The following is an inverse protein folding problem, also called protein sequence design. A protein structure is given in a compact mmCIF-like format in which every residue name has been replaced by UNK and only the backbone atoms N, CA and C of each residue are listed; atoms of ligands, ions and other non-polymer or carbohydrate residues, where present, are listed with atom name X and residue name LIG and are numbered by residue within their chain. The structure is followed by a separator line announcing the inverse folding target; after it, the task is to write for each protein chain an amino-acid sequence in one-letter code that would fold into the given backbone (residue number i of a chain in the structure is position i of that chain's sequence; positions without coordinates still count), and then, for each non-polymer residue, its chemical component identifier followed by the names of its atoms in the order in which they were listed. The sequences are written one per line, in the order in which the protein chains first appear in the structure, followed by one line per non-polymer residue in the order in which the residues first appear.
data_IF_815104829015
#
_entry.id   IF_815104829015
#
_cell.length_a   1.000
_cell.length_b   1.000
_cell.length_c   1.000
_cell.angle_alpha   90.00
_cell.angle_beta   90.00
_cell.angle_gamma   90.00
#
_symmetry.space_group_name_H-M   'P 1'
#
loop_
_entity.id
_entity.type
_entity.pdbx_description
1 polymer ?
#
# COMPACT_ATOMS: atom_id res chain seq x y z
N UNK A 1 -33.47 23.94 24.60
CA UNK A 1 -33.08 24.99 23.23
C UNK A 1 -34.43 25.60 22.81
N UNK A 2 -34.40 27.14 23.20
CA UNK A 2 -35.59 27.49 23.48
C UNK A 2 -36.12 27.54 21.69
N UNK A 3 -37.70 27.56 21.60
CA UNK A 3 -38.13 27.75 20.20
C UNK A 3 -37.06 28.67 19.15
N UNK A 4 -37.08 30.17 19.60
CA UNK A 4 -36.56 31.01 18.80
C UNK A 4 -35.09 31.07 18.52
N UNK A 5 -34.76 29.91 19.08
CA UNK A 5 -32.84 29.70 19.00
C UNK A 5 -33.13 28.97 17.82
N UNK A 6 -34.03 27.98 17.62
CA UNK A 6 -34.30 26.82 16.48
C UNK A 6 -34.38 27.86 15.36
N UNK A 7 -35.49 28.66 15.63
CA UNK A 7 -36.22 29.48 14.31
C UNK A 7 -34.61 29.89 13.77
N UNK A 8 -34.07 30.86 14.43
CA UNK A 8 -32.84 31.57 13.78
C UNK A 8 -31.98 30.77 13.59
N UNK A 9 -31.66 29.50 14.07
CA UNK A 9 -30.59 28.89 12.96
C UNK A 9 -31.10 27.64 11.71
N UNK A 10 -32.42 28.01 11.81
CA UNK A 10 -33.22 27.50 10.59
C UNK A 10 -33.09 28.40 9.92
N UNK A 11 -33.19 30.16 9.96
CA UNK A 11 -33.13 30.81 8.95
C UNK A 11 -31.65 31.04 8.32
N UNK A 12 -30.68 31.04 9.45
CA UNK A 12 -29.43 31.05 8.66
C UNK A 12 -28.70 29.86 8.26
N UNK A 13 -29.55 28.58 8.63
CA UNK A 13 -28.59 27.81 7.90
C UNK A 13 -29.17 27.91 5.57
N UNK A 14 -30.96 28.15 5.73
CA UNK A 14 -31.10 28.33 4.81
C UNK A 14 -30.59 29.95 4.18
N UNK A 15 -29.88 30.70 4.50
CA UNK A 15 -29.23 31.87 4.24
C UNK A 15 -27.92 30.87 3.55
N UNK A 16 -27.02 30.59 4.30
CA UNK A 16 -26.25 29.43 4.21
C UNK A 16 -26.18 28.63 2.76
N UNK A 17 -27.07 27.74 3.19
CA UNK A 17 -27.19 26.50 1.82
C UNK A 17 -27.20 27.88 0.43
N UNK A 18 -27.79 28.93 0.23
CA UNK A 18 -28.65 29.71 -1.12
C UNK A 18 -27.28 30.32 -0.65
N UNK A 19 -26.04 30.64 0.04
CA UNK A 19 -24.99 31.38 -0.42
C UNK A 19 -23.95 30.75 -1.26
N UNK A 20 -24.00 29.17 -0.52
CA UNK A 20 -22.56 28.10 -1.25
C UNK A 20 -23.45 27.68 -2.60
N UNK A 21 -24.52 27.75 -3.23
CA UNK A 21 -25.10 27.62 -4.53
C UNK A 21 -24.83 28.83 -5.38
N UNK A 22 -24.98 30.29 -4.93
CA UNK A 22 -24.68 30.99 -5.64
C UNK A 22 -23.31 31.50 -5.79
N UNK A 23 -22.58 31.53 -4.65
CA UNK A 23 -21.29 31.96 -4.62
C UNK A 23 -20.50 30.77 -4.12
N UNK A 24 -20.78 29.57 -5.03
CA UNK A 24 -19.54 28.18 -4.56
C UNK A 24 -18.37 28.47 -4.35
N UNK A 25 -17.66 28.15 -2.78
CA UNK A 25 -16.21 28.54 -2.64
C UNK A 25 -15.77 27.45 -1.67
N UNK A 26 -14.63 26.88 -2.01
CA UNK A 26 -14.61 26.06 -0.39
C UNK A 26 -14.55 26.30 0.94
N UNK A 27 -14.38 27.65 1.14
CA UNK A 27 -14.88 28.40 2.43
C UNK A 27 -16.33 28.77 3.31
N UNK A 28 -17.34 28.69 1.62
CA UNK A 28 -18.67 28.74 1.78
C UNK A 28 -18.91 26.97 2.21
N UNK A 29 -18.60 26.09 1.40
CA UNK A 29 -18.82 25.00 1.71
C UNK A 29 -18.77 23.98 3.20
N UNK A 30 -17.63 24.73 3.59
CA UNK A 30 -16.65 23.77 4.55
C UNK A 30 -17.82 24.72 5.83
N UNK A 31 -17.98 26.52 5.84
CA UNK A 31 -18.95 26.76 7.06
C UNK A 31 -20.23 26.31 6.75
N UNK A 32 -20.98 25.31 5.60
CA UNK A 32 -21.91 25.55 5.52
C UNK A 32 -21.89 23.57 6.39
N UNK A 33 -20.95 23.11 6.38
CA UNK A 33 -20.40 21.68 6.71
C UNK A 33 -20.41 21.90 8.00
N UNK A 34 -19.79 22.71 9.02
CA UNK A 34 -19.45 23.08 10.11
C UNK A 34 -20.09 23.26 11.16
N UNK A 35 -21.62 24.04 10.52
CA UNK A 35 -22.71 24.42 10.88
C UNK A 35 -23.60 22.57 10.99
N UNK A 36 -23.44 22.14 10.23
CA UNK A 36 -23.92 20.45 10.09
C UNK A 36 -23.57 19.80 11.22
N UNK A 37 -22.19 19.70 11.28
CA UNK A 37 -21.65 18.97 12.14
C UNK A 37 -21.88 19.28 13.88
N UNK A 38 -22.28 20.99 14.06
CA UNK A 38 -22.61 21.48 14.84
C UNK A 38 -24.11 21.00 15.63
N UNK A 39 -25.00 20.72 14.45
CA UNK A 39 -26.23 20.24 14.78
C UNK A 39 -26.58 18.46 14.93
N UNK A 40 -25.02 17.77 14.79
CA UNK A 40 -25.36 16.59 14.88
C UNK A 40 -25.69 15.85 13.43
N UNK A 41 -25.45 16.63 12.09
CA UNK A 41 -26.43 16.39 11.05
C UNK A 41 -25.45 15.35 10.01
N UNK A 42 -24.61 14.83 10.52
CA UNK A 42 -23.60 14.00 9.92
C UNK A 42 -23.57 13.42 8.63
N UNK A 43 -24.54 13.24 7.91
CA UNK A 43 -25.33 13.01 6.61
C UNK A 43 -25.08 14.30 5.90
N UNK A 44 -25.34 14.45 6.09
CA UNK A 44 -25.52 15.96 5.71
C UNK A 44 -23.97 17.13 5.38
N UNK A 45 -23.58 16.55 6.29
CA UNK A 45 -21.97 17.13 6.54
C UNK A 45 -21.45 16.63 5.53
N UNK A 46 -21.43 14.86 5.25
CA UNK A 46 -20.86 14.31 4.22
C UNK A 46 -21.50 14.52 3.17
N UNK A 47 -22.35 14.86 2.89
CA UNK A 47 -23.15 15.08 1.14
C UNK A 47 -22.52 16.63 0.63
N UNK A 48 -22.17 17.78 1.70
CA UNK A 48 -22.22 18.80 1.68
C UNK A 48 -20.45 18.52 1.08
N UNK A 49 -19.74 18.36 1.85
CA UNK A 49 -18.38 17.77 1.53
C UNK A 49 -18.12 17.03 0.35
N UNK A 50 -18.46 15.85 -0.14
CA UNK A 50 -18.70 15.48 -1.26
C UNK A 50 -18.81 16.51 -2.34
N UNK A 51 -20.01 17.46 -2.13
CA UNK A 51 -20.39 18.15 -3.34
C UNK A 51 -19.40 19.57 -3.38
N UNK A 52 -18.66 20.02 -2.11
CA UNK A 52 -17.36 20.90 -2.06
C UNK A 52 -16.40 20.06 -2.93
N UNK A 53 -16.22 18.83 -2.56
CA UNK A 53 -15.09 18.18 -3.56
C UNK A 53 -14.86 17.99 -4.79
N UNK A 54 -16.28 17.78 -5.36
CA UNK A 54 -16.41 17.96 -7.25
C UNK A 54 -15.64 18.82 -7.59
N UNK A 55 -16.59 20.28 -6.78
CA UNK A 55 -16.26 21.42 -7.25
C UNK A 55 -14.54 21.72 -7.39
N UNK A 56 -14.20 21.59 -5.58
CA UNK A 56 -12.94 21.90 -5.73
C UNK A 56 -11.76 20.52 -4.58
N UNK A 57 -11.43 20.14 -5.95
CA UNK A 57 -10.46 18.70 -5.38
C UNK A 57 -9.57 19.23 -4.47
N UNK A 58 -9.17 20.61 -4.92
CA UNK A 58 -7.61 20.80 -4.21
C UNK A 58 -7.92 20.86 -2.78
N UNK A 59 -8.95 21.66 -2.48
CA UNK A 59 -9.02 22.10 -0.66
C UNK A 59 -8.84 21.22 0.15
N UNK A 60 -8.18 21.25 1.41
CA UNK A 60 -7.78 20.45 2.02
C UNK A 60 -8.44 20.36 3.30
N UNK A 61 -8.89 22.12 3.29
CA UNK A 61 -9.82 21.90 4.64
C UNK A 61 -11.32 21.04 4.30
N UNK A 62 -11.98 21.32 2.96
CA UNK A 62 -13.53 20.14 2.73
C UNK A 62 -12.67 18.60 2.64
N UNK A 63 -11.35 18.02 2.19
CA UNK A 63 -10.73 16.91 2.78
C UNK A 63 -11.01 16.66 4.16
N UNK A 64 -10.51 17.57 4.91
CA UNK A 64 -10.48 17.74 6.45
C UNK A 64 -12.01 17.30 7.09
N UNK A 65 -12.86 18.09 6.61
CA UNK A 65 -14.45 18.20 7.01
C UNK A 65 -14.81 17.06 6.76
N UNK A 66 -14.85 16.03 5.31
CA UNK A 66 -15.15 14.72 4.70
C UNK A 66 -15.00 13.51 5.35
N UNK A 67 -13.07 13.79 5.14
CA UNK A 67 -12.46 12.53 6.55
C UNK A 67 -13.36 12.44 7.94
N UNK A 68 -13.67 13.32 8.72
CA UNK A 68 -14.33 13.78 9.87
C UNK A 68 -15.65 13.00 9.76
N UNK A 69 -16.64 13.73 9.09
CA UNK A 69 -17.61 13.37 8.32
C UNK A 69 -18.05 11.83 8.40
N UNK A 70 -17.02 11.18 7.51
CA UNK A 70 -16.96 9.99 7.25
C UNK A 70 -16.68 8.67 8.37
N UNK A 71 -15.72 9.59 9.69
CA UNK A 71 -15.50 8.37 10.56
C UNK A 71 -16.48 8.69 11.24
N UNK A 72 -16.74 9.66 11.63
CA UNK A 72 -18.42 9.80 12.50
C UNK A 72 -19.38 8.75 12.23
N UNK A 73 -19.42 8.61 10.74
CA UNK A 73 -20.73 8.20 10.22
C UNK A 73 -20.45 6.51 10.17
N UNK A 74 -19.00 6.01 10.01
CA UNK A 74 -18.74 4.49 9.92
C UNK A 74 -18.47 4.53 11.57
N UNK A 75 -18.06 5.22 12.76
CA UNK A 75 -18.58 4.87 13.53
C UNK A 75 -19.92 4.93 15.04
N UNK A 76 -20.71 5.36 14.41
CA UNK A 76 -22.36 5.39 14.63
C UNK A 76 -22.56 4.21 13.61
N UNK A 77 -22.64 3.68 12.23
CA UNK A 77 -22.77 2.47 11.91
C UNK A 77 -22.33 1.58 12.76
N UNK A 78 -20.69 1.64 13.28
CA UNK A 78 -20.45 0.01 13.94
C UNK A 78 -21.18 -0.05 14.79
N UNK A 79 -21.36 1.52 15.97
CA UNK A 79 -22.53 0.80 17.19
C UNK A 79 -23.90 0.17 16.92
N UNK A 80 -24.26 0.97 15.86
CA UNK A 80 -25.57 0.41 15.51
C UNK A 80 -25.54 -1.33 15.23
N UNK A 81 -24.71 -1.95 14.62
CA UNK A 81 -24.40 -3.16 14.19
C UNK A 81 -23.69 -4.08 15.02
N UNK A 82 -22.73 -3.41 16.07
CA UNK A 82 -22.73 -3.97 17.76
C UNK A 82 -23.64 -4.31 18.24
N UNK A 83 -25.11 -3.38 18.40
CA UNK A 83 -26.27 -3.53 18.68
C UNK A 83 -27.53 -4.33 18.67
N UNK A 84 -27.24 -4.80 17.26
CA UNK A 84 -27.96 -5.94 16.31
C UNK A 84 -27.10 -7.19 16.23
N UNK A 85 -25.42 -7.18 16.39
CA UNK A 85 -25.15 -8.77 16.46
C UNK A 85 -25.51 -9.11 18.00
N UNK A 86 -25.49 -8.37 19.23
CA UNK A 86 -25.79 -7.85 20.58
C UNK A 86 -27.39 -8.77 20.59
N UNK A 87 -28.49 -8.45 19.68
CA UNK A 87 -29.37 -8.99 19.67
C UNK A 87 -30.02 -9.88 19.33
N UNK A 88 -29.36 -10.13 17.69
CA UNK A 88 -29.36 -11.30 17.20
C UNK A 88 -27.77 -11.93 16.23
N UNK A 89 -27.08 -12.16 16.84
CA UNK A 89 -26.11 -12.73 15.96
C UNK A 89 -26.22 -13.49 14.64
N UNK A 90 -25.93 -12.37 13.41
CA UNK A 90 -25.62 -13.46 12.04
C UNK A 90 -24.54 -12.90 11.16
N UNK A 91 -24.38 -14.45 10.34
CA UNK A 91 -23.18 -13.94 9.68
C UNK A 91 -22.95 -12.08 9.30
N UNK A 92 -23.98 -12.07 8.10
CA UNK A 92 -23.68 -10.83 7.47
C UNK A 92 -23.69 -9.93 8.28
N UNK A 93 -24.26 -9.63 9.23
CA UNK A 93 -24.03 -8.53 10.74
C UNK A 93 -22.53 -8.55 10.69
N UNK A 94 -21.82 -9.93 11.04
CA UNK A 94 -20.21 -9.47 11.47
C UNK A 94 -19.73 -9.26 10.72
N UNK A 95 -19.95 -9.70 8.82
CA UNK A 95 -19.39 -8.99 7.38
C UNK A 95 -19.53 -7.64 7.75
N UNK A 96 -20.76 -6.98 7.53
CA UNK A 96 -21.04 -5.71 7.93
C UNK A 96 -19.88 -4.85 8.69
N UNK A 97 -19.96 -5.06 9.66
CA UNK A 97 -19.15 -4.86 10.71
C UNK A 97 -17.77 -4.98 10.14
N UNK A 98 -17.10 -5.84 10.18
CA UNK A 98 -16.19 -6.48 9.71
C UNK A 98 -15.89 -5.35 8.15
N UNK A 99 -16.44 -4.86 7.30
CA UNK A 99 -16.52 -3.70 6.17
C UNK A 99 -16.29 -2.89 6.68
N UNK A 100 -16.65 -2.38 7.85
CA UNK A 100 -17.09 -0.69 9.06
C UNK A 100 -15.90 -0.87 9.03
N UNK A 101 -15.21 -1.74 9.65
CA UNK A 101 -13.20 -1.72 10.36
C UNK A 101 -12.75 -1.19 9.44
N UNK A 102 -12.76 -2.41 8.05
CA UNK A 102 -12.16 -2.44 6.94
C UNK A 102 -11.45 -0.48 6.50
N UNK A 103 -13.17 -0.05 6.17
CA UNK A 103 -13.13 1.31 6.13
C UNK A 103 -12.57 2.00 6.90
N UNK A 104 -12.46 2.20 7.81
CA UNK A 104 -11.60 2.72 8.98
C UNK A 104 -10.28 2.59 9.08
N UNK A 105 -9.98 1.34 8.88
CA UNK A 105 -8.69 1.04 8.69
C UNK A 105 -8.39 0.35 10.18
N UNK A 106 -9.09 0.43 10.90
CA UNK A 106 -8.91 -0.46 12.28
C UNK A 106 -9.22 -2.12 11.70
N UNK A 107 -7.34 -2.56 11.96
CA UNK A 107 -7.26 -3.72 11.73
C UNK A 107 -7.49 -4.73 12.78
N UNK A 108 -7.34 -4.33 14.26
CA UNK A 108 -7.71 -4.90 15.22
C UNK A 108 -8.85 -5.40 15.75
N UNK A 109 -9.70 -4.21 15.27
CA UNK A 109 -11.67 -4.25 15.30
C UNK A 109 -11.57 -4.89 14.46
N UNK A 110 -11.35 -5.08 13.39
CA UNK A 110 -12.04 -5.96 12.27
C UNK A 110 -11.43 -7.34 12.55
N UNK A 111 -10.05 -7.67 13.08
CA UNK A 111 -9.52 -9.42 13.24
C UNK A 111 -10.97 -9.73 14.53
N UNK A 112 -10.98 -8.92 15.62
CA UNK A 112 -11.82 -8.65 16.68
C UNK A 112 -13.03 -9.78 16.48
N UNK A 113 -13.99 -8.84 15.40
CA UNK A 113 -15.37 -8.77 15.05
C UNK A 113 -15.31 -10.25 13.88
N UNK A 114 -14.29 -10.53 13.00
CA UNK A 114 -13.85 -11.95 12.53
C UNK A 114 -14.06 -13.42 13.16
N UNK A 115 -13.09 -12.98 14.07
CA UNK A 115 -12.89 -13.77 15.33
C UNK A 115 -14.45 -13.94 16.17
N UNK A 116 -14.95 -13.49 16.65
CA UNK A 116 -16.14 -13.73 17.06
C UNK A 116 -16.64 -14.48 15.89
N UNK A 117 -17.27 -14.03 14.78
CA UNK A 117 -18.09 -14.66 13.96
C UNK A 117 -17.84 -15.74 13.65
N UNK A 118 -16.62 -16.21 13.89
CA UNK A 118 -16.04 -17.89 13.98
C UNK A 118 -16.13 -18.33 14.75
N UNK A 119 -16.77 -17.76 16.31
CA UNK A 119 -17.22 -18.34 17.33
C UNK A 119 -18.32 -19.10 17.24
N UNK A 120 -19.33 -18.27 16.77
CA UNK A 120 -20.71 -17.71 16.76
C UNK A 120 -21.20 -18.78 15.16
N UNK A 121 -19.75 -19.00 14.25
CA UNK A 121 -20.48 -19.80 13.03
C UNK A 121 -18.98 -20.52 12.44
N UNK A 122 -18.76 -21.48 12.89
CA UNK A 122 -17.59 -22.51 12.98
C UNK A 122 -17.26 -22.49 11.54
N UNK A 123 -18.42 -22.55 10.55
CA UNK A 123 -18.30 -22.67 8.84
C UNK A 123 -18.26 -22.05 8.13
N UNK A 124 -18.57 -20.52 8.37
CA UNK A 124 -18.40 -19.03 7.87
C UNK A 124 -16.87 -18.73 7.43
N UNK A 125 -17.13 -19.50 6.15
CA UNK A 125 -15.83 -19.47 5.39
C UNK A 125 -15.10 -17.96 4.94
N UNK A 126 -16.28 -16.72 5.09
CA UNK A 126 -15.65 -15.47 4.58
C UNK A 126 -15.15 -14.95 5.56
N UNK A 127 -15.66 -15.08 7.18
CA UNK A 127 -14.90 -14.74 8.53
C UNK A 127 -13.45 -15.09 8.47
N UNK A 128 -13.32 -16.44 8.48
CA UNK A 128 -11.87 -17.04 8.49
C UNK A 128 -10.73 -16.97 7.49
N UNK A 129 -11.63 -16.31 6.02
CA UNK A 129 -10.69 -15.38 4.87
C UNK A 129 -10.18 -13.90 5.17
N UNK A 130 -11.28 -13.28 5.93
CA UNK A 130 -11.00 -11.81 6.08
C UNK A 130 -9.72 -11.81 7.09
N UNK A 131 -9.78 -12.54 8.70
CA UNK A 131 -8.74 -12.84 9.79
C UNK A 131 -7.94 -12.83 9.35
N UNK A 132 -7.59 -14.04 8.09
CA UNK A 132 -6.32 -14.36 6.96
C UNK A 132 -5.76 -13.53 6.57
N UNK A 133 -6.55 -12.74 6.03
CA UNK A 133 -5.91 -11.39 5.06
C UNK A 133 -5.44 -10.38 5.75
N UNK A 134 -6.13 -10.21 6.83
CA UNK A 134 -5.82 -8.90 8.02
C UNK A 134 -4.65 -9.30 8.91
N UNK A 135 -4.47 -10.77 9.00
CA UNK A 135 -3.34 -11.30 9.30
C UNK A 135 -2.23 -11.03 8.30
N UNK A 136 -2.22 -11.87 7.29
CA UNK A 136 -1.43 -11.74 6.15
C UNK A 136 -1.17 -10.00 5.91
N UNK A 137 -1.85 -8.81 5.97
CA UNK A 137 -0.93 -7.86 5.88
C UNK A 137 -0.46 -7.48 7.07
N UNK A 138 -0.70 -7.44 8.47
CA UNK A 138 0.13 -7.01 9.48
C UNK A 138 1.90 -8.47 9.72
N UNK A 139 1.42 -9.00 8.81
CA UNK A 139 2.64 -10.03 8.75
C UNK A 139 3.46 -9.30 7.80
N UNK A 140 3.14 -9.16 6.82
CA UNK A 140 3.33 -8.16 5.35
C UNK A 140 4.39 -6.89 5.74
N UNK A 141 3.65 -6.31 7.19
CA UNK A 141 4.05 -4.92 7.51
C UNK A 141 5.02 -5.37 8.56
N UNK A 142 4.91 -6.23 9.46
CA UNK A 142 6.14 -6.55 10.29
C UNK A 142 6.92 -7.23 10.90
N UNK A 143 6.83 -8.25 9.45
CA UNK A 143 7.54 -9.42 9.13
C UNK A 143 7.55 -10.56 10.84
N UNK A 144 5.93 -10.12 11.35
CA UNK A 144 6.49 -11.12 12.78
C UNK A 144 5.71 -12.52 12.17
N UNK A 145 6.59 -13.58 12.59
CA UNK A 145 6.31 -14.78 12.61
C UNK A 145 5.27 -14.98 12.88
N UNK A 146 4.25 -15.05 14.35
CA UNK A 146 2.91 -15.28 15.19
C UNK A 146 1.59 -15.05 13.94
N UNK A 147 2.06 -13.71 13.43
CA UNK A 147 0.98 -13.06 12.58
C UNK A 147 1.04 -14.06 11.03
N UNK A 148 2.71 -14.31 10.69
CA UNK A 148 2.26 -15.27 9.52
C UNK A 148 1.92 -16.58 9.25
N UNK A 149 2.12 -17.47 10.79
CA UNK A 149 1.60 -18.72 11.43
C UNK A 149 -0.11 -18.74 11.43
N UNK A 150 -0.55 -17.81 11.79
CA UNK A 150 -2.07 -17.38 11.99
C UNK A 150 -2.83 -17.00 10.74
N UNK A 151 -1.98 -16.27 10.04
CA UNK A 151 -2.46 -16.25 8.93
C UNK A 151 -2.46 -18.04 7.45
N UNK A 152 -1.44 -18.65 7.27
CA UNK A 152 -1.65 -19.57 7.33
C UNK A 152 -2.60 -20.45 7.53
N UNK A 153 -3.10 -20.33 8.76
CA UNK A 153 -3.69 -21.17 9.60
C UNK A 153 -5.37 -20.98 9.20
N UNK A 154 -5.27 -19.53 8.78
CA UNK A 154 -6.71 -19.27 8.29
C UNK A 154 -6.87 -19.36 7.17
N UNK A 155 -6.00 -19.54 6.21
CA UNK A 155 -5.70 -19.45 4.75
C UNK A 155 -6.37 -21.44 4.76
N UNK A 156 -5.20 -21.90 5.31
CA UNK A 156 -5.77 -23.27 5.39
C UNK A 156 -7.10 -23.87 5.69
N UNK A 157 -7.43 -22.97 6.72
CA UNK A 157 -9.37 -23.42 7.00
C UNK A 157 -9.99 -23.01 6.14
N UNK A 158 -9.77 -22.18 5.76
CA UNK A 158 -10.62 -22.09 4.66
C UNK A 158 -11.06 -22.83 3.61
N UNK A 159 -9.88 -23.26 3.03
CA UNK A 159 -9.38 -24.45 2.05
C UNK A 159 -9.87 -26.35 2.21
N UNK A 160 -10.02 -26.19 3.73
CA UNK A 160 -11.16 -26.95 4.74
C UNK A 160 -11.94 -27.34 4.37
N UNK A 161 -12.86 -25.95 4.43
CA UNK A 161 -14.11 -26.27 4.31
C UNK A 161 -14.72 -25.65 2.61
N UNK A 162 -13.85 -24.95 2.30
CA UNK A 162 -13.97 -24.55 0.90
C UNK A 162 -12.91 -25.17 -0.04
N UNK A 163 -12.92 -26.40 -0.22
CA UNK A 163 -11.00 -26.54 -1.31
C UNK A 163 -11.22 -26.13 -2.17
N UNK A 164 -12.02 -25.70 -3.17
CA UNK A 164 -12.40 -24.56 -4.57
C UNK A 164 -11.84 -23.21 -4.25
N UNK A 165 -12.03 -22.90 -3.25
CA UNK A 165 -11.56 -21.28 -3.04
C UNK A 165 -10.24 -20.76 -3.59
N UNK A 166 -10.06 -20.45 -4.79
CA UNK A 166 -9.62 -19.75 -5.65
C UNK A 166 -8.34 -18.72 -5.00
N UNK A 167 -8.84 -17.60 -4.28
CA UNK A 167 -8.21 -16.38 -3.50
C UNK A 167 -7.60 -17.04 -2.52
N UNK A 168 -7.88 -17.96 -1.56
CA UNK A 168 -7.51 -18.33 -0.58
C UNK A 168 -6.24 -19.10 -0.86
N UNK A 169 -6.31 -20.14 -2.26
CA UNK A 169 -5.37 -20.77 -2.66
C UNK A 169 -4.31 -20.21 -2.93
N UNK A 170 -5.00 -18.94 -3.97
CA UNK A 170 -3.32 -18.16 -4.77
C UNK A 170 -2.78 -17.40 -3.33
N UNK A 171 -3.51 -16.62 -2.69
CA UNK A 171 -2.38 -16.00 -1.48
C UNK A 171 -1.64 -17.08 -0.52
N UNK A 172 -2.08 -18.59 -0.49
CA UNK A 172 -1.58 -19.12 0.63
C UNK A 172 0.16 -19.74 -0.47
N UNK A 173 -0.16 -19.93 -1.70
CA UNK A 173 0.81 -20.40 -2.71
C UNK A 173 1.73 -18.94 -2.77
N UNK A 174 1.16 -17.97 -2.69
CA UNK A 174 1.80 -16.46 -2.63
C UNK A 174 2.85 -16.51 -1.56
N UNK A 175 2.31 -16.52 -0.63
CA UNK A 175 2.91 -16.71 0.79
C UNK A 175 3.75 -17.41 0.69
N UNK A 176 3.37 -19.30 0.64
CA UNK A 176 5.03 -19.93 0.83
C UNK A 176 5.69 -19.69 -0.62
N UNK A 177 5.34 -19.03 -1.48
CA UNK A 177 6.83 -18.41 -2.56
C UNK A 177 7.91 -17.30 -1.94
N UNK A 178 6.80 -16.25 -1.41
CA UNK A 178 7.26 -15.38 -0.65
C UNK A 178 8.34 -15.71 0.37
N UNK A 179 7.84 -16.88 0.99
CA UNK A 179 9.01 -17.13 1.87
C UNK A 179 9.71 -18.46 2.03
N UNK A 180 10.14 -18.68 0.82
CA UNK A 180 10.98 -19.83 0.16
C UNK A 180 10.70 -21.12 0.06
N UNK A 181 9.56 -21.33 0.26
CA UNK A 181 8.79 -22.99 0.51
C UNK A 181 8.27 -22.73 -1.00
N UNK A 182 9.26 -23.35 -2.17
CA UNK A 182 8.62 -23.04 -3.22
C UNK A 182 8.27 -24.88 -3.48
N UNK A 183 8.06 -25.80 -3.06
CA UNK A 183 7.55 -26.97 -3.19
C UNK A 183 6.26 -26.98 -3.10
N UNK A 184 5.92 -26.29 -1.56
CA UNK A 184 4.39 -26.25 -1.10
C UNK A 184 3.68 -25.10 -2.09
N UNK A 185 4.59 -23.96 -2.17
CA UNK A 185 4.46 -23.12 -3.56
C UNK A 185 3.54 -23.70 -4.53
N UNK A 186 4.08 -24.36 -5.31
CA UNK A 186 4.19 -25.37 -6.50
C UNK A 186 3.27 -26.11 -6.54
N UNK A 187 2.90 -26.92 -5.33
CA UNK A 187 2.08 -27.73 -5.12
C UNK A 187 0.43 -27.03 -5.07
N UNK A 188 0.04 -26.11 -4.52
CA UNK A 188 -0.84 -25.06 -4.21
C UNK A 188 -1.56 -24.07 -5.78
N UNK A 189 -0.15 -23.88 -6.41
CA UNK A 189 -0.50 -23.53 -8.01
C UNK A 189 -0.49 -24.76 -8.35
N UNK A 190 -0.42 -26.02 -8.76
CA UNK A 190 -0.78 -26.87 -9.81
C UNK A 190 -2.52 -27.13 -9.89
N UNK A 191 -2.87 -27.30 -8.13
CA UNK A 191 -4.11 -27.52 -7.85
C UNK A 191 -4.82 -26.00 -8.01
N UNK A 192 -4.78 -24.91 -8.01
CA UNK A 192 -4.68 -23.96 -8.28
C UNK A 192 -5.59 -23.92 -10.18
N UNK A 193 -4.34 -24.06 -10.83
CA UNK A 193 -4.28 -23.88 -11.99
C UNK A 193 -5.31 -24.99 -12.73
N UNK A 194 -5.19 -26.04 -12.23
CA UNK A 194 -6.45 -27.39 -12.57
C UNK A 194 -7.92 -26.45 -12.31
N UNK A 195 -8.14 -25.95 -11.41
CA UNK A 195 -9.39 -25.32 -11.23
C UNK A 195 -9.98 -24.10 -11.98
N UNK A 196 -8.23 -23.01 -12.01
CA UNK A 196 -9.04 -22.04 -13.17
C UNK A 196 -7.27 -21.82 -13.96
N UNK A 197 -7.57 -22.65 -14.84
CA UNK A 197 -6.37 -22.19 -15.75
C UNK A 197 -6.12 -21.10 -16.74
N UNK A 198 -7.24 -19.83 -16.31
CA UNK A 198 -7.10 -18.44 -16.76
C UNK A 198 -6.21 -17.87 -15.29
N UNK A 199 -5.98 -17.94 -14.65
CA UNK A 199 -5.46 -17.59 -13.49
C UNK A 199 -3.96 -17.13 -13.85
N UNK A 200 -3.75 -15.71 -14.53
CA UNK A 200 -2.72 -14.82 -14.98
C UNK A 200 -1.60 -15.49 -13.75
N UNK A 201 -1.66 -14.69 -13.06
CA UNK A 201 -0.83 -14.68 -11.24
C UNK A 201 -0.33 -16.09 -10.88
N UNK A 202 -1.37 -17.19 -10.60
CA UNK A 202 -1.17 -18.52 -10.74
C UNK A 202 -0.18 -19.16 -11.69
N UNK A 203 0.05 -18.60 -13.16
CA UNK A 203 0.96 -18.70 -13.87
C UNK A 203 2.27 -18.04 -13.67
N UNK A 204 1.77 -16.72 -13.72
CA UNK A 204 3.41 -16.65 -13.37
C UNK A 204 4.18 -16.93 -12.04
N UNK A 205 3.76 -16.86 -10.82
CA UNK A 205 4.10 -17.71 -9.88
C UNK A 205 4.54 -19.20 -10.02
N UNK A 206 4.10 -19.71 -10.92
CA UNK A 206 4.50 -21.26 -11.24
C UNK A 206 5.64 -20.93 -12.13
N UNK A 207 5.81 -19.85 -12.99
CA UNK A 207 7.46 -20.03 -14.05
C UNK A 207 8.17 -19.65 -13.11
N UNK A 208 7.63 -18.54 -11.99
CA UNK A 208 9.31 -18.42 -10.72
C UNK A 208 9.62 -19.50 -9.98
N UNK A 209 8.76 -20.37 -9.75
CA UNK A 209 9.02 -21.88 -9.15
C UNK A 209 10.12 -22.52 -9.76
N UNK A 210 10.78 -22.30 -10.74
CA UNK A 210 12.12 -22.87 -11.13
C UNK A 210 13.05 -22.89 -10.33
N UNK A 211 13.64 -24.12 -9.86
CA UNK A 211 14.86 -24.65 -9.28
C UNK A 211 14.92 -25.76 -8.88
N UNK A 212 16.01 -26.51 -8.45
CA UNK A 212 16.56 -27.53 -7.44
C UNK A 212 16.54 -26.63 -5.97
N UNK A 213 15.66 -26.89 -5.15
CA UNK A 213 15.69 -26.49 -4.13
C UNK A 213 16.03 -27.88 -3.08
N UNK A 214 16.85 -27.07 -2.40
CA UNK A 214 17.42 -28.05 -0.67
C UNK A 214 16.43 -28.44 -0.02
N UNK A 215 17.10 -28.86 1.18
CA UNK A 215 15.92 -29.79 2.33
C UNK A 215 15.15 -28.45 2.41
N UNK A 216 13.70 -28.58 2.51
CA UNK A 216 12.48 -27.66 2.96
C UNK A 216 12.61 -27.74 4.43
N UNK A 217 12.70 -26.31 4.56
CA UNK A 217 12.63 -26.09 5.87
C UNK A 217 11.26 -25.99 6.79
N UNK A 218 11.04 -26.45 7.38
CA UNK A 218 9.47 -26.02 8.21
C UNK A 218 9.14 -24.53 8.19
N UNK A 219 7.45 -24.43 7.64
CA UNK A 219 7.26 -23.29 7.25
C UNK A 219 7.85 -22.55 8.67
N UNK A 220 7.25 -22.82 10.12
CA UNK A 220 7.91 -22.04 11.19
C UNK A 220 9.25 -21.58 11.21
N UNK A 221 9.64 -22.14 10.82
CA UNK A 221 11.25 -22.09 10.47
C UNK A 221 12.05 -20.35 9.74
N UNK A 222 11.05 -21.05 8.20
CA UNK A 222 11.10 -19.79 7.34
C UNK A 222 10.41 -18.43 8.17
N UNK A 223 9.56 -18.30 8.61
CA UNK A 223 9.10 -17.23 9.05
C UNK A 223 9.78 -16.25 10.25
N UNK A 224 10.65 -17.57 11.07
CA UNK A 224 11.57 -16.93 12.18
C UNK A 224 12.55 -16.38 11.22
N UNK A 225 12.84 -17.15 10.11
CA UNK A 225 14.42 -16.61 9.09
C UNK A 225 14.23 -15.06 9.00
N UNK A 226 12.66 -15.38 8.36
CA UNK A 226 12.10 -13.93 7.44
C UNK A 226 12.12 -12.53 9.09
N UNK A 227 11.18 -13.07 9.88
CA UNK A 227 11.50 -11.51 10.92
C UNK A 227 13.28 -11.70 11.62
N UNK A 228 13.79 -12.41 11.57
CA UNK A 228 15.31 -12.00 11.66
C UNK A 228 16.25 -11.42 11.09
N UNK A 229 15.73 -11.86 9.54
CA UNK A 229 16.70 -11.36 8.19
C UNK A 229 16.07 -9.76 7.93
N UNK A 230 14.83 -9.48 8.22
CA UNK A 230 13.83 -8.75 8.19
C UNK A 230 13.44 -8.30 6.79
N UNK A 231 13.24 -9.87 5.90
CA UNK A 231 13.20 -9.57 4.24
C UNK A 231 12.72 -10.56 3.95
N UNK A 232 11.35 -10.85 2.71
CA UNK A 232 11.17 -11.74 2.47
C UNK A 232 11.93 -12.27 1.34
N UNK A 233 12.92 -13.42 0.96
CA UNK A 233 13.60 -13.64 0.19
C UNK A 233 13.23 -13.71 -1.47
N UNK A 234 11.52 -13.92 -1.32
CA UNK A 234 11.31 -14.02 -2.53
C UNK A 234 10.11 -12.80 -2.96
N UNK A 235 9.77 -11.86 -4.21
CA UNK A 235 9.45 -10.83 -4.38
C UNK A 235 7.86 -11.06 -4.60
N UNK A 236 7.04 -10.10 -3.92
CA UNK A 236 5.05 -10.07 -4.86
C UNK A 236 5.01 -10.82 -5.96
N UNK A 237 3.75 -11.05 -5.97
CA UNK A 237 3.08 -10.89 -7.89
C UNK A 237 2.97 -9.74 -8.70
N UNK A 238 2.87 -8.93 -8.10
CA UNK A 238 2.74 -7.30 -7.77
C UNK A 238 4.23 -7.00 -9.10
N UNK A 239 5.57 -7.16 -7.51
CA UNK A 239 6.46 -6.93 -8.03
C UNK A 239 7.01 -7.71 -9.56
N UNK A 240 6.74 -9.23 -9.80
CA UNK A 240 7.03 -9.75 -10.49
C UNK A 240 6.49 -9.04 -12.38
N UNK A 241 5.21 -8.95 -12.24
CA UNK A 241 4.40 -8.49 -13.30
C UNK A 241 5.20 -6.83 -13.48
N UNK A 242 5.40 -6.14 -12.80
CA UNK A 242 6.05 -4.95 -12.79
C UNK A 242 7.38 -4.86 -12.96
N UNK A 243 7.97 -5.93 -13.18
CA UNK A 243 9.57 -6.58 -13.02
C UNK A 243 9.51 -7.27 -14.94
N UNK A 244 8.53 -7.90 -15.45
CA UNK A 244 8.03 -8.26 -16.87
C UNK A 244 8.04 -7.07 -17.75
N UNK A 245 7.53 -5.56 -17.16
CA UNK A 245 6.78 -4.33 -17.37
C UNK A 245 7.56 -4.05 -17.57
N UNK A 246 8.74 -3.38 -16.60
CA UNK A 246 10.19 -2.66 -16.37
C UNK A 246 11.08 -3.61 -17.39
N UNK A 247 10.90 -4.29 -18.52
CA UNK A 247 11.94 -5.66 -18.92
C UNK A 247 11.30 -4.95 -20.74
N UNK A 248 9.98 -4.72 -21.14
CA UNK A 248 10.38 -3.40 -21.74
C UNK A 248 11.48 -3.14 -22.23
N UNK A 249 11.93 -2.81 -23.51
CA UNK A 249 13.40 -1.52 -23.67
C UNK A 249 12.79 -0.55 -23.74
N UNK A 250 11.47 -0.23 -23.72
CA UNK A 250 11.32 1.63 -23.87
C UNK A 250 11.36 2.16 -22.31
N UNK A 251 11.42 0.90 -20.91
CA UNK A 251 11.66 1.65 -19.80
C UNK A 251 12.64 1.56 -19.55
N UNK A 252 13.87 1.16 -20.11
CA UNK A 252 15.32 0.96 -19.80
C UNK A 252 15.53 2.33 -20.63
N UNK A 253 14.97 2.08 -22.14
CA UNK A 253 15.63 3.26 -22.50
C UNK A 253 15.07 4.86 -21.85
N UNK A 254 14.20 4.99 -21.50
CA UNK A 254 13.62 6.00 -20.68
C UNK A 254 14.62 6.23 -18.93
N UNK A 255 14.75 5.22 -18.76
CA UNK A 255 15.84 5.37 -17.82
C UNK A 255 16.91 6.35 -18.08
N UNK A 256 17.94 5.44 -18.99
CA UNK A 256 18.78 5.86 -19.52
C UNK A 256 19.01 7.29 -19.86
N UNK A 257 17.94 7.56 -20.32
CA UNK A 257 17.85 9.36 -21.08
C UNK A 257 17.65 10.11 -19.83
N UNK A 258 16.96 9.64 -18.56
CA UNK A 258 16.96 10.48 -17.65
C UNK A 258 18.25 10.61 -16.89
N UNK A 259 19.04 9.47 -16.63
CA UNK A 259 20.27 9.46 -16.15
C UNK A 259 21.35 10.16 -17.11
N UNK A 260 21.14 10.26 -18.65
CA UNK A 260 22.22 11.12 -19.03
C UNK A 260 22.06 12.62 -18.93
N UNK A 261 20.80 13.41 -18.88
CA UNK A 261 20.31 14.35 -18.75
C UNK A 261 21.12 14.61 -17.07
N UNK A 262 20.72 14.17 -16.37
CA UNK A 262 21.77 14.25 -14.73
C UNK A 262 23.07 14.43 -14.92
N UNK A 263 23.24 13.58 -15.73
CA UNK A 263 25.06 13.98 -15.81
C UNK A 263 25.23 14.99 -16.56
N UNK A 264 24.90 15.41 -17.16
CA UNK A 264 25.07 16.77 -18.53
C UNK A 264 24.72 18.06 -17.14
N UNK A 265 24.36 17.87 -16.13
CA UNK A 265 24.29 19.08 -15.21
C UNK A 265 25.80 19.02 -14.69
N UNK A 266 26.22 20.75 -15.02
CA UNK A 266 27.28 21.24 -14.59
C UNK A 266 27.66 20.40 -13.19
N UNK A 267 28.64 20.14 -12.47
CA UNK A 267 29.56 19.49 -11.32
C UNK A 267 28.43 18.14 -10.97
N UNK A 268 27.87 17.94 -11.90
CA UNK A 268 27.98 16.13 -11.34
C UNK A 268 28.93 14.94 -12.06
N UNK A 269 29.13 14.07 -11.65
CA UNK A 269 29.79 13.39 -11.51
C UNK A 269 29.69 11.78 -11.85
N UNK A 270 28.76 11.98 -11.28
CA UNK A 270 28.07 10.26 -11.84
C UNK A 270 26.57 10.04 -11.05
N UNK A 271 25.84 8.90 -12.28
CA UNK A 271 24.19 8.83 -11.59
C UNK A 271 24.15 7.41 -11.85
N UNK A 272 23.44 6.91 -10.36
CA UNK A 272 23.11 5.35 -11.17
C UNK A 272 21.70 5.12 -10.69
N UNK A 273 21.36 4.22 -11.33
CA UNK A 273 19.38 3.60 -11.31
C UNK A 273 19.72 2.21 -10.60
N UNK A 274 19.71 1.95 -9.38
CA UNK A 274 19.94 0.59 -8.46
C UNK A 274 18.57 -0.26 -8.55
N UNK A 275 18.31 -0.86 -9.16
CA UNK A 275 17.39 -2.09 -8.80
C UNK A 275 17.71 -3.31 -8.11
N UNK A 276 17.43 -3.97 -7.09
CA UNK A 276 18.23 -5.30 -6.77
C UNK A 276 19.68 -5.39 -6.94
N UNK A 277 20.14 -6.49 -7.82
CA UNK A 277 21.69 -6.33 -7.71
C UNK A 277 21.74 -5.78 -8.94
N UNK A 278 21.26 -5.71 -10.07
CA UNK A 278 21.22 -4.17 -10.90
C UNK A 278 21.49 -3.06 -11.15
N UNK A 279 22.42 -2.27 -11.99
CA UNK A 279 22.65 -1.10 -11.72
C UNK A 279 22.68 -0.09 -13.00
N UNK A 280 22.13 0.66 -13.63
CA UNK A 280 22.10 1.46 -14.79
C UNK A 280 23.17 2.54 -14.45
N UNK A 281 24.01 3.29 -14.97
CA UNK A 281 25.26 3.88 -14.76
C UNK A 281 25.26 4.53 -15.64
N UNK A 282 25.81 6.09 -15.29
CA UNK A 282 25.93 7.44 -16.00
C UNK A 282 27.24 7.98 -15.39
N UNK A 283 28.25 8.28 -15.91
CA UNK A 283 29.38 9.13 -15.82
C UNK A 283 30.94 8.59 -15.63
N UNK A 284 31.42 9.32 -14.19
CA UNK A 284 32.37 8.52 -14.12
C UNK A 284 32.20 7.15 -13.61
N UNK A 285 31.82 6.15 -13.74
CA UNK A 285 31.50 4.80 -13.15
C UNK A 285 32.29 3.83 -14.11
N UNK A 286 33.51 3.38 -13.45
CA UNK A 286 34.25 2.35 -14.37
C UNK A 286 34.05 0.67 -14.05
N UNK A 287 33.28 0.47 -13.21
CA UNK A 287 32.81 -0.80 -12.70
C UNK A 287 32.08 -1.06 -11.76
N UNK A 288 31.38 -2.12 -11.47
CA UNK A 288 30.19 -2.53 -10.51
C UNK A 288 30.75 -2.59 -9.37
N UNK A 289 32.51 -2.58 -8.72
CA UNK A 289 32.72 -2.55 -7.50
C UNK A 289 32.94 -0.88 -7.18
N UNK A 290 32.41 -0.07 -7.81
CA UNK A 290 32.79 1.54 -7.77
C UNK A 290 31.99 1.56 -6.38
N UNK A 291 32.96 2.76 -5.62
CA UNK A 291 32.51 3.35 -3.89
C UNK A 291 31.45 3.83 -3.59
N UNK A 292 30.99 4.19 -4.76
CA UNK A 292 29.64 5.17 -4.80
C UNK A 292 28.60 4.08 -4.71
N UNK A 293 28.48 3.03 -5.97
CA UNK A 293 27.80 1.89 -5.92
C UNK A 293 27.54 1.04 -4.30
N UNK A 294 28.20 1.05 -3.96
CA UNK A 294 28.04 0.57 -2.29
C UNK A 294 27.68 0.80 -1.81
N UNK A 295 28.34 2.26 -1.40
CA UNK A 295 27.84 3.62 -0.47
C UNK A 295 26.43 3.53 -0.74
N UNK A 296 25.95 4.34 -1.71
CA UNK A 296 24.13 3.95 -1.99
C UNK A 296 23.59 2.55 -1.62
N UNK A 297 24.06 1.43 -2.08
CA UNK A 297 23.38 0.46 -1.19
C UNK A 297 23.31 0.49 -0.04
N UNK A 298 24.38 0.55 0.74
CA UNK A 298 24.57 0.82 1.97
C UNK A 298 23.53 1.28 3.01
N UNK A 299 23.86 2.64 2.71
CA UNK A 299 23.15 3.83 2.84
C UNK A 299 21.51 3.31 3.05
N UNK A 300 21.07 3.23 2.03
CA UNK A 300 19.66 2.78 1.53
C UNK A 300 19.40 1.77 2.40
N UNK A 301 19.89 0.53 2.57
CA UNK A 301 19.55 -0.62 2.72
C UNK A 301 19.47 -0.32 4.81
N UNK A 302 20.66 0.38 5.18
CA UNK A 302 20.54 0.89 6.41
C UNK A 302 19.49 1.89 6.97
N UNK A 303 19.46 2.83 6.35
CA UNK A 303 17.78 3.87 6.68
C UNK A 303 16.78 2.90 6.53
N UNK A 304 16.53 2.26 5.41
CA UNK A 304 15.51 1.70 5.46
C UNK A 304 14.86 0.80 6.74
N UNK A 305 16.31 -0.20 7.47
CA UNK A 305 16.01 -0.74 8.31
C UNK A 305 15.60 -0.06 9.38
N UNK A 306 16.21 1.26 9.66
CA UNK A 306 15.83 1.77 10.85
C UNK A 306 15.18 2.30 10.79
N UNK A 307 14.33 3.39 9.54
CA UNK A 307 13.31 4.20 9.43
C UNK A 307 12.03 2.81 9.68
N UNK A 308 12.25 1.31 9.70
CA UNK A 308 11.10 0.43 9.75
C UNK A 308 11.46 0.15 11.35
N UNK A 309 12.61 0.04 11.79
CA UNK A 309 12.48 -0.17 13.28
C UNK A 309 12.00 1.04 13.97
N UNK A 310 12.22 1.88 14.22
CA UNK A 310 11.55 3.57 14.65
C UNK A 310 10.33 3.92 14.03
N UNK A 311 9.53 3.02 13.54
CA UNK A 311 8.06 3.39 12.86
C UNK A 311 8.13 4.72 12.10
N UNK A 312 9.05 5.09 11.51
CA UNK A 312 9.07 5.99 10.78
C UNK A 312 8.66 6.05 9.27
N UNK A 313 8.28 4.91 8.83
CA UNK A 313 7.64 4.49 7.44
C UNK A 313 8.90 4.06 6.78
N UNK A 314 8.97 4.41 5.20
CA UNK A 314 10.07 4.00 3.93
C UNK A 314 11.21 5.24 4.30
N UNK A 315 12.29 4.44 3.68
CA UNK A 315 13.00 5.42 3.35
C UNK A 315 12.83 6.18 2.24
N UNK A 316 13.05 7.52 1.88
CA UNK A 316 12.30 8.24 0.56
C UNK A 316 13.67 9.28 -0.24
N UNK A 317 14.63 9.52 0.84
CA UNK A 317 15.22 10.68 0.44
C UNK A 317 16.43 10.86 0.95
N UNK A 318 17.97 10.75 0.58
CA UNK A 318 18.70 11.58 1.82
C UNK A 318 20.28 12.16 1.17
N UNK A 319 20.69 12.68 1.92
CA UNK A 319 21.76 13.33 1.40
C UNK A 319 22.49 13.25 2.22
N UNK A 320 24.16 12.91 1.65
CA UNK A 320 25.58 12.13 2.37
C UNK A 320 26.42 13.33 1.74
N UNK A 321 27.24 13.82 2.55
CA UNK A 321 28.01 15.06 2.50
C UNK A 321 29.58 14.31 2.82
N UNK A 322 30.38 14.98 2.24
CA UNK A 322 31.86 14.34 2.58
C UNK A 322 33.12 15.29 2.01
N UNK A 323 33.90 14.91 2.22
CA UNK A 323 35.40 15.18 1.14
C UNK A 323 35.07 14.77 -0.33
N UNK A 324 33.95 14.18 -0.56
CA UNK A 324 33.71 13.84 -2.29
C UNK A 324 32.61 14.65 -2.66
N UNK A 325 32.41 15.50 -2.09
CA UNK A 325 31.26 16.39 -2.55
C UNK A 325 29.44 15.77 -2.01
N UNK A 326 28.62 15.76 -2.65
CA UNK A 326 27.51 15.24 -2.26
C UNK A 326 26.58 13.95 -2.90
N UNK A 327 26.69 12.96 -2.13
CA UNK A 327 25.91 11.85 -2.69
C UNK A 327 24.51 12.13 -2.43
N UNK A 328 23.57 12.11 -3.22
CA UNK A 328 22.09 12.55 -3.47
C UNK A 328 21.36 10.78 -3.52
N UNK A 329 20.50 11.12 -3.09
CA UNK A 329 19.67 9.44 -3.09
C UNK A 329 18.33 9.54 -2.63
N UNK A 330 17.69 8.88 -3.79
CA UNK A 330 16.23 8.79 -3.60
C UNK A 330 15.92 7.50 -3.86
N UNK A 331 14.92 6.89 -2.97
CA UNK A 331 14.27 5.62 -2.83
C UNK A 331 12.54 5.43 -2.82
N UNK A 332 12.68 4.47 -3.77
CA UNK A 332 11.03 4.22 -3.54
C UNK A 332 11.29 2.55 -3.95
N UNK A 333 10.52 1.79 -2.06
CA UNK A 333 10.16 0.42 -2.53
C UNK A 333 11.66 0.21 -2.53
N UNK A 334 12.17 -0.85 -3.42
CA UNK A 334 13.19 -2.03 -3.83
C UNK A 334 13.97 -1.25 -4.83
N UNK A 335 13.81 -0.14 -5.51
CA UNK A 335 14.62 0.86 -6.46
C UNK A 335 15.28 1.99 -5.26
N UNK A 336 16.39 2.53 -6.06
CA UNK A 336 17.04 3.63 -5.51
C UNK A 336 17.54 4.02 -6.52
N UNK A 337 17.38 5.84 -6.97
CA UNK A 337 18.44 6.28 -7.38
C UNK A 337 19.51 7.34 -7.28
N UNK A 338 20.38 7.48 -7.68
CA UNK A 338 21.43 8.46 -6.80
C UNK A 338 22.53 9.14 -7.46
N UNK A 339 22.71 10.00 -7.41
CA UNK A 339 24.03 11.60 -7.89
C UNK A 339 24.85 11.09 -6.45
N UNK A 340 26.18 11.31 -7.26
CA UNK A 340 27.21 12.36 -6.75
C UNK A 340 27.57 13.73 -7.51
N UNK A 341 27.64 15.07 -7.13
CA UNK A 341 27.39 15.65 -7.21
C UNK A 341 29.19 16.61 -6.51
N UNK A 342 29.24 17.72 -7.14
CA UNK A 342 30.58 18.73 -6.19
C UNK A 342 29.93 19.91 -5.01
N UNK A 343 30.51 19.88 -4.28
CA UNK A 343 29.44 21.28 -3.59
C UNK A 343 28.79 22.29 -3.89
N UNK A 344 29.14 22.43 -5.47
CA UNK A 344 28.65 23.87 -5.84
C UNK A 344 27.00 23.63 -6.58
N UNK A 345 26.74 22.22 -6.49
CA UNK A 345 25.50 21.77 -6.88
C UNK A 345 24.38 21.86 -6.23
N UNK A 346 23.18 22.52 -6.14
CA UNK A 346 22.05 22.26 -5.58
C UNK A 346 21.21 20.82 -5.51
N UNK A 347 20.96 20.47 -4.47
CA UNK A 347 20.84 19.45 -3.93
C UNK A 347 19.65 18.62 -4.10
N UNK A 348 18.68 20.17 -3.72
CA UNK A 348 17.24 19.62 -3.74
C UNK A 348 16.84 19.67 -5.70
N UNK A 349 17.81 20.73 -6.29
CA UNK A 349 17.12 19.92 -8.01
C UNK A 349 17.87 18.72 -8.48
N UNK A 350 18.87 18.35 -7.91
CA UNK A 350 19.11 17.03 -8.12
C UNK A 350 18.07 16.04 -7.45
N UNK A 351 17.51 15.96 -6.23
CA UNK A 351 16.34 15.60 -5.49
C UNK A 351 15.15 15.47 -5.98
N UNK A 352 14.64 16.65 -6.90
CA UNK A 352 13.38 16.69 -7.95
C UNK A 352 13.94 15.72 -8.88
N UNK A 353 14.73 15.86 -9.57
CA UNK A 353 15.02 15.42 -11.04
C UNK A 353 14.84 13.45 -10.65
N UNK A 354 15.79 13.50 -9.43
CA UNK A 354 16.29 12.01 -9.17
C UNK A 354 14.56 11.07 -8.78
N UNK A 355 13.78 12.28 -8.17
CA UNK A 355 12.33 11.60 -7.46
C UNK A 355 11.17 11.26 -9.56
N UNK A 356 11.84 12.29 -10.33
CA UNK A 356 11.11 12.13 -11.45
C UNK A 356 11.53 10.64 -12.06
N UNK A 357 12.72 10.63 -12.35
CA UNK A 357 13.20 9.20 -12.40
C UNK A 357 12.82 8.60 -12.38
N UNK A 358 12.89 8.07 -10.67
CA UNK A 358 12.30 7.08 -10.03
C UNK A 358 10.41 6.34 -10.20
N UNK A 359 10.12 7.80 -10.37
CA UNK A 359 8.53 7.81 -10.65
C UNK A 359 7.76 7.65 -12.16
N UNK A 360 8.97 8.17 -12.79
CA UNK A 360 8.54 7.49 -14.25
C UNK A 360 9.10 6.49 -14.42
N UNK A 361 10.09 5.53 -13.64
CA UNK A 361 10.00 4.23 -14.14
C UNK A 361 9.00 3.53 -13.42
N UNK A 362 8.11 3.68 -12.22
CA UNK A 362 7.03 2.88 -11.88
C UNK A 362 5.54 3.20 -12.87
N UNK A 363 5.74 4.65 -13.09
CA UNK A 363 4.52 5.00 -14.26
C UNK A 363 4.08 4.12 -15.53
N UNK A 364 5.69 4.60 -16.62
CA UNK A 364 5.63 2.83 -17.74
C UNK A 364 5.68 1.55 -17.11
N UNK A 365 5.59 1.20 -15.84
CA UNK A 365 5.05 -0.14 -15.30
C UNK A 365 3.72 0.06 -15.33
N UNK A 366 3.15 1.29 -15.10
CA UNK A 366 1.72 1.35 -14.54
C UNK A 366 0.63 1.64 -15.42
N UNK A 367 0.92 2.07 -17.17
CA UNK A 367 0.04 2.10 -18.43
C UNK A 367 -1.50 1.56 -18.46
N UNK A 368 -2.45 2.91 -18.15
CA UNK A 368 -3.39 3.39 -17.84
C UNK A 368 -4.21 2.46 -18.80
N UNK A 369 -5.23 1.99 -18.38
CA UNK A 369 -6.18 1.49 -19.37
C UNK A 369 -6.95 2.81 -19.80
N UNK A 370 -6.56 3.24 -20.36
CA UNK A 370 -7.60 4.29 -21.01
C UNK A 370 -8.98 3.85 -21.77
N UNK A 371 -9.72 3.94 -20.97
CA UNK A 371 -11.43 3.75 -21.37
C UNK A 371 -11.25 4.31 -22.77
N UNK A 372 -11.15 3.67 -23.70
CA UNK A 372 -12.25 4.11 -24.90
C UNK A 372 -13.60 3.67 -25.04
N UNK A 373 -14.00 4.18 -24.96
CA UNK A 373 -15.85 4.69 -24.91
C UNK A 373 -15.65 4.28 -26.88
N UNK A 374 -16.74 3.19 -26.63
CA UNK A 374 -17.91 3.04 -27.90
C UNK A 374 -18.82 2.59 -26.53
#
# INVERSE_FOLDING_TARGET
MNLLQRFKITRDLHRMERQAKQEPSPTTFVDLAQVYINLGRIEDTLRIAEEGLLLFPRSEELRKVHKFARRKRLGERSDELRAKITRSPEPDLFHELARVYLDMGDTEALIGTCTECVRHFPDDVESYLCVAEARLQNFYRSLNSIEGQKAVSGLRKVLELRSEHVTARRQLAELFFRLGAILEAKEQLEILLRQDDLDEDGRLLLAECKGEHGPVPNLGQLLEEVQERGGLPNRSVSGLRRERKIASDDAVCSIREGLSRIVELEGVYKAAYIRGSKALVKGNIRSGKDSFLKTVRIVAKASQRVARRMELGNFSKGVIDGDFGHIVICCFGDVSAAVQCGEAVSTDRLLADLQELVAGSLFVGGGAKRSRER
#
